data_IF_623731658073
#
_entry.id   IF_623731658073
#
_cell.length_a   1.000
_cell.length_b   1.000
_cell.length_c   1.000
_cell.angle_alpha   90.00
_cell.angle_beta   90.00
_cell.angle_gamma   90.00
#
_symmetry.space_group_name_H-M   'P 1'
#
loop_
_entity.id
_entity.type
_entity.pdbx_description
1 polymer ?
#
# COMPACT_ATOMS: atom_id res chain seq x y z
N UNK A 1 -23.01 25.34 1.67
CA UNK A 1 -22.75 23.41 2.15
C UNK A 1 -22.93 22.62 0.80
N UNK A 2 -21.84 22.89 0.14
CA UNK A 2 -21.64 21.73 -1.42
C UNK A 2 -20.87 20.52 -0.59
N UNK A 3 -21.71 19.22 -1.08
CA UNK A 3 -21.46 18.54 -0.81
C UNK A 3 -20.02 17.41 -0.69
N UNK A 4 -19.54 17.12 0.30
CA UNK A 4 -18.81 16.14 0.12
C UNK A 4 -18.77 14.84 -0.98
N UNK A 5 -17.98 14.95 -2.23
CA UNK A 5 -18.16 14.09 -2.96
C UNK A 5 -17.18 12.96 -2.24
N UNK A 6 -17.52 12.08 -1.45
CA UNK A 6 -16.73 10.94 -0.72
C UNK A 6 -16.33 10.59 -1.61
N UNK A 7 -15.12 10.20 -2.13
CA UNK A 7 -14.38 9.23 -2.94
C UNK A 7 -14.31 8.00 -2.76
N UNK A 8 -15.37 7.40 -2.76
CA UNK A 8 -16.01 6.08 -2.77
C UNK A 8 -14.32 5.32 -3.29
N UNK A 9 -13.70 5.27 -2.29
CA UNK A 9 -12.46 3.83 -2.64
C UNK A 9 -13.54 2.55 -2.88
N UNK A 10 -13.61 1.68 -3.96
CA UNK A 10 -14.54 0.75 -4.44
C UNK A 10 -14.01 -0.34 -3.44
N UNK A 11 -14.63 -0.82 -2.73
CA UNK A 11 -13.99 -1.61 -1.77
C UNK A 11 -15.07 -2.84 -2.23
N UNK A 12 -15.51 -3.41 -3.55
CA UNK A 12 -16.10 -4.81 -4.26
C UNK A 12 -15.33 -5.84 -3.54
N UNK A 13 -15.68 -6.38 -2.73
CA UNK A 13 -14.93 -7.65 -2.09
C UNK A 13 -14.59 -8.65 -3.47
N UNK A 14 -13.49 -8.38 -3.68
CA UNK A 14 -13.01 -9.14 -5.12
C UNK A 14 -12.80 -11.19 -4.30
N UNK A 15 -13.59 -12.15 -4.45
CA UNK A 15 -13.96 -13.31 -4.61
C UNK A 15 -12.44 -13.67 -5.06
N UNK A 16 -11.56 -13.84 -4.73
CA UNK A 16 -10.48 -14.95 -5.15
C UNK A 16 -10.03 -15.86 -3.73
N UNK A 17 -9.37 -16.59 -4.39
CA UNK A 17 -9.32 -18.31 -3.20
C UNK A 17 -7.54 -17.59 -2.50
N UNK A 18 -8.09 -17.77 -1.14
CA UNK A 18 -7.21 -18.09 -0.13
C UNK A 18 -5.52 -17.94 -0.71
N UNK A 19 -5.24 -19.00 -1.60
CA UNK A 19 -4.36 -19.40 -1.82
C UNK A 19 -3.27 -18.77 -2.72
N UNK A 20 -4.71 -17.51 -3.26
CA UNK A 20 -3.96 -16.66 -4.32
C UNK A 20 -3.39 -15.58 -3.93
N UNK A 21 -3.94 -15.50 -2.35
CA UNK A 21 -2.62 -14.22 -1.29
C UNK A 21 -2.03 -14.73 -0.51
N UNK A 22 -1.77 -16.38 -0.14
CA UNK A 22 -0.95 -16.75 0.35
C UNK A 22 0.65 -16.95 -0.60
N UNK A 23 0.20 -16.72 -2.06
CA UNK A 23 1.00 -16.75 -3.03
C UNK A 23 1.82 -15.53 -3.24
N UNK A 24 0.71 -14.35 -3.26
CA UNK A 24 0.95 -12.76 -3.13
C UNK A 24 2.04 -12.69 -1.84
N UNK A 25 1.84 -12.92 -0.77
CA UNK A 25 2.81 -12.96 0.23
C UNK A 25 4.11 -13.69 0.65
N UNK A 26 4.33 -14.67 -0.27
CA UNK A 26 5.37 -14.83 -0.81
C UNK A 26 5.85 -14.63 -1.57
N UNK A 27 5.27 -13.83 -2.58
CA UNK A 27 6.05 -13.32 -4.11
C UNK A 27 6.58 -11.98 -3.36
N UNK A 28 5.70 -11.07 -2.72
CA UNK A 28 5.99 -9.82 -2.19
C UNK A 28 7.45 -9.75 -0.97
N UNK A 29 7.37 -10.77 -0.37
CA UNK A 29 8.15 -10.91 0.92
C UNK A 29 9.28 -11.78 0.04
N UNK A 30 9.57 -12.64 -1.23
CA UNK A 30 10.76 -12.63 -1.76
C UNK A 30 10.96 -14.42 -1.75
N UNK A 31 10.09 -15.09 -1.31
CA UNK A 31 10.11 -16.49 -1.10
C UNK A 31 9.87 -17.25 -2.36
N UNK A 32 8.85 -16.36 -3.51
CA UNK A 32 8.71 -17.16 -4.57
C UNK A 32 9.06 -16.01 -5.78
N UNK A 33 10.19 -16.69 -7.00
CA UNK A 33 9.80 -15.54 -7.98
C UNK A 33 9.05 -14.97 -8.61
N UNK A 34 8.75 -13.60 -9.02
CA UNK A 34 7.42 -13.76 -10.44
C UNK A 34 7.23 -14.85 -11.27
N UNK A 35 7.93 -15.66 -11.61
CA UNK A 35 7.50 -16.81 -12.21
C UNK A 35 6.92 -18.00 -12.04
N UNK A 36 7.32 -18.24 -11.13
CA UNK A 36 6.79 -19.35 -9.93
C UNK A 36 5.27 -18.54 -9.59
N UNK A 37 5.30 -17.55 -8.98
CA UNK A 37 4.05 -16.48 -8.31
C UNK A 37 2.48 -16.93 -9.95
N UNK A 38 3.11 -16.74 -10.93
CA UNK A 38 2.12 -16.18 -12.08
C UNK A 38 2.18 -17.70 -12.27
N UNK A 39 3.14 -18.67 -12.65
CA UNK A 39 2.79 -20.47 -12.12
C UNK A 39 1.51 -21.09 -11.68
N UNK A 40 1.95 -20.33 -10.67
CA UNK A 40 0.22 -20.84 -9.16
C UNK A 40 -0.79 -20.54 -9.68
N UNK A 41 -0.63 -19.12 -10.20
CA UNK A 41 -1.87 -18.43 -10.38
C UNK A 41 -2.59 -19.04 -11.93
N UNK A 42 -1.57 -19.65 -12.84
CA UNK A 42 -2.12 -20.22 -13.62
C UNK A 42 -2.88 -21.48 -13.56
N UNK A 43 -2.71 -22.12 -12.43
CA UNK A 43 -3.61 -23.15 -11.70
C UNK A 43 -5.05 -23.07 -11.53
N UNK A 44 -4.99 -22.03 -10.90
CA UNK A 44 -6.31 -21.17 -10.67
C UNK A 44 -7.09 -20.66 -11.47
N UNK A 45 -6.51 -20.79 -12.79
CA UNK A 45 -7.27 -19.81 -14.04
C UNK A 45 -8.08 -21.54 -15.04
N UNK A 46 -7.14 -22.60 -14.65
CA UNK A 46 -7.35 -23.91 -14.90
C UNK A 46 -9.21 -24.30 -13.95
N UNK A 47 -8.94 -23.61 -12.51
CA UNK A 47 -10.68 -23.60 -12.19
C UNK A 47 -11.87 -22.76 -12.48
N UNK A 48 -11.25 -21.79 -13.79
CA UNK A 48 -12.13 -21.11 -14.39
C UNK A 48 -12.33 -19.59 -13.36
N UNK A 49 -10.96 -19.24 -12.87
CA UNK A 49 -10.61 -17.98 -12.05
C UNK A 49 -9.96 -17.38 -14.21
N UNK A 50 -10.21 -16.40 -14.08
CA UNK A 50 -9.35 -15.24 -15.17
C UNK A 50 -7.93 -14.71 -14.59
N UNK A 51 -6.79 -14.73 -15.25
CA UNK A 51 -5.54 -13.91 -14.52
C UNK A 51 -5.81 -12.57 -14.95
N UNK A 52 -6.62 -12.04 -15.10
CA UNK A 52 -7.14 -10.57 -15.14
C UNK A 52 -7.67 -10.04 -13.52
N UNK A 53 -8.91 -11.33 -13.22
CA UNK A 53 -9.32 -11.38 -12.26
C UNK A 53 -8.50 -11.37 -10.80
N UNK A 54 -7.73 -12.42 -10.93
CA UNK A 54 -6.58 -12.78 -10.33
C UNK A 54 -5.85 -11.07 -9.71
N UNK A 55 -5.11 -10.64 -10.80
CA UNK A 55 -4.14 -9.87 -10.63
C UNK A 55 -4.37 -8.86 -10.11
N UNK A 56 -5.80 -8.08 -11.01
CA UNK A 56 -6.57 -6.88 -10.36
C UNK A 56 -6.73 -6.75 -9.05
N UNK A 57 -6.74 -7.95 -8.53
CA UNK A 57 -7.26 -8.56 -6.58
C UNK A 57 -6.12 -8.38 -6.14
N UNK A 58 -4.67 -8.66 -6.57
CA UNK A 58 -3.42 -9.08 -5.69
C UNK A 58 -2.86 -8.01 -6.01
N UNK A 59 -2.86 -7.34 -7.18
CA UNK A 59 -1.20 -6.56 -7.77
C UNK A 59 -1.92 -5.02 -7.10
N UNK A 60 -0.92 -4.28 -6.50
CA UNK A 60 -0.94 -2.95 -6.30
C UNK A 60 -1.35 -1.67 -7.33
N UNK A 61 -2.62 -1.13 -6.93
CA UNK A 61 -2.82 0.02 -7.77
C UNK A 61 -2.57 1.14 -7.81
N UNK A 62 -1.40 1.34 -7.73
CA UNK A 62 -1.14 2.93 -7.16
C UNK A 62 -1.48 4.24 -7.52
N UNK A 63 -2.22 4.16 -9.15
CA UNK A 63 -3.30 5.24 -9.20
C UNK A 63 -4.61 5.42 -8.51
N UNK A 64 -5.24 4.18 -7.76
CA UNK A 64 -6.45 4.13 -6.77
C UNK A 64 -5.78 4.76 -5.56
N UNK A 65 -4.51 4.63 -5.01
CA UNK A 65 -3.96 4.14 -4.32
C UNK A 65 -3.54 5.65 -3.52
N UNK A 66 -3.16 7.04 -4.53
CA UNK A 66 -2.95 8.49 -4.16
C UNK A 66 -4.40 8.71 -3.88
N UNK A 67 -4.07 9.34 -1.98
CA UNK A 67 -5.56 9.37 -1.76
C UNK A 67 -5.16 10.83 -1.42
N UNK A 68 -4.02 11.52 -1.72
CA UNK A 68 -3.78 12.86 -1.35
C UNK A 68 -2.04 13.41 -1.88
N UNK A 69 -2.83 14.49 -2.71
CA UNK A 69 -1.47 14.62 -4.02
C UNK A 69 -0.62 14.88 -3.29
N UNK A 70 0.91 14.87 -3.45
CA UNK A 70 2.18 15.45 -2.78
C UNK A 70 2.25 16.69 -2.60
N UNK A 71 1.36 17.63 -3.87
CA UNK A 71 1.58 18.49 -4.01
C UNK A 71 0.70 19.49 -2.91
N UNK A 72 -0.33 19.02 -2.09
CA UNK A 72 -1.36 19.46 -1.89
C UNK A 72 -1.16 20.33 -0.88
N UNK A 73 -1.62 21.36 -0.88
CA UNK A 73 -1.34 22.96 0.18
C UNK A 73 -1.54 22.58 1.15
N UNK A 74 -2.41 21.82 1.57
CA UNK A 74 -2.78 21.58 3.34
C UNK A 74 -1.69 20.52 3.86
N UNK A 75 -0.80 19.89 3.48
CA UNK A 75 0.43 19.46 3.94
C UNK A 75 1.81 19.97 3.80
N UNK A 76 2.70 19.49 4.98
CA UNK A 76 3.87 20.46 5.27
C UNK A 76 4.99 18.67 4.80
N UNK A 77 5.58 18.68 4.36
CA UNK A 77 6.73 17.79 4.37
C UNK A 77 8.14 18.38 4.83
N UNK A 78 8.97 17.45 5.61
CA UNK A 78 10.33 17.63 6.09
C UNK A 78 10.71 16.32 6.39
N UNK A 79 12.44 16.10 6.11
CA UNK A 79 13.15 15.29 6.79
C UNK A 79 13.50 15.24 8.09
N UNK A 80 13.47 14.77 8.70
CA UNK A 80 13.23 14.65 10.25
C UNK A 80 14.39 13.81 10.73
N UNK A 81 15.56 13.99 11.84
CA UNK A 81 16.47 13.44 12.37
C UNK A 81 15.65 12.64 13.50
N UNK A 82 16.05 11.61 14.41
CA UNK A 82 15.93 11.22 15.63
C UNK A 82 16.92 10.41 15.85
N UNK A 83 16.72 10.25 17.75
CA UNK A 83 18.06 9.45 17.80
C UNK A 83 17.76 7.58 18.09
N UNK A 84 18.87 6.77 17.69
CA UNK A 84 18.72 5.96 17.47
C UNK A 84 19.96 5.26 18.28
N UNK A 85 19.95 5.11 19.71
CA UNK A 85 21.14 4.83 20.27
C UNK A 85 21.11 3.35 20.52
N UNK A 86 19.98 2.36 20.28
CA UNK A 86 19.93 0.86 20.11
C UNK A 86 19.99 0.42 18.63
N UNK A 87 20.24 1.68 17.53
CA UNK A 87 20.27 1.43 16.19
C UNK A 87 22.18 1.91 16.00
N UNK A 88 21.91 2.65 14.91
CA UNK A 88 22.89 3.28 13.75
C UNK A 88 23.17 4.25 14.75
N UNK A 89 22.61 4.83 16.02
CA UNK A 89 22.98 6.17 16.28
C UNK A 89 22.30 7.22 16.11
N UNK A 90 22.38 7.32 15.15
CA UNK A 90 20.83 8.64 14.10
C UNK A 90 20.20 8.12 13.25
N UNK A 91 18.72 8.15 13.19
CA UNK A 91 17.97 7.90 12.41
C UNK A 91 17.58 8.78 11.40
N UNK A 92 16.85 9.17 10.06
CA UNK A 92 16.30 10.26 8.96
C UNK A 92 14.75 9.55 8.67
N UNK A 93 14.53 10.43 8.88
CA UNK A 93 12.53 9.98 8.28
C UNK A 93 11.89 11.03 7.70
N UNK A 94 11.57 10.53 6.35
CA UNK A 94 10.45 11.65 5.88
C UNK A 94 9.11 11.78 6.54
N UNK A 95 8.72 13.03 7.09
CA UNK A 95 7.40 13.34 8.19
C UNK A 95 6.75 14.06 7.38
N UNK A 96 5.33 13.43 6.96
CA UNK A 96 4.29 14.71 6.73
C UNK A 96 3.11 15.10 7.29
N UNK A 97 3.37 16.18 7.49
CA UNK A 97 1.82 16.53 8.70
C UNK A 97 1.26 17.29 7.90
N UNK A 98 -0.07 17.89 8.42
CA UNK A 98 -0.99 18.55 8.05
C UNK A 98 -0.42 20.08 8.55
N UNK A 99 -0.53 21.12 7.89
CA UNK A 99 -0.34 22.88 8.09
C UNK A 99 -0.67 22.93 9.21
N UNK A 100 -2.07 22.57 8.93
CA UNK A 100 -2.26 23.18 10.23
C UNK A 100 -2.49 22.47 11.39
N UNK A 101 -1.46 21.55 12.02
CA UNK A 101 -1.74 20.53 13.25
C UNK A 101 -1.26 21.66 14.31
N UNK A 102 -2.30 21.19 15.24
CA UNK A 102 -2.32 22.48 16.22
C UNK A 102 -1.61 21.42 17.58
N UNK A 103 -1.28 20.18 17.25
CA UNK A 103 -0.88 19.30 18.23
C UNK A 103 0.45 18.58 17.77
N UNK A 104 1.35 18.88 18.78
CA UNK A 104 2.69 17.81 18.08
C UNK A 104 2.21 16.86 17.31
N UNK A 105 3.05 16.33 16.18
CA UNK A 105 3.11 15.07 15.42
C UNK A 105 4.21 14.37 16.28
N UNK A 106 3.19 13.00 16.55
CA UNK A 106 3.93 12.10 17.14
C UNK A 106 4.42 11.38 16.20
N UNK A 107 6.04 11.43 16.62
CA UNK A 107 6.99 10.15 15.68
C UNK A 107 6.92 8.48 16.67
N UNK A 108 6.12 7.98 15.74
CA UNK A 108 6.24 6.61 16.33
C UNK A 108 7.50 5.88 16.50
N UNK A 109 8.43 5.37 16.73
CA UNK A 109 10.08 4.48 16.59
C UNK A 109 9.42 3.04 17.22
#
# INVERSE_FOLDING_TARGET
>A
MSDLTKDQAQTEPRVIPQEAFDWYDEYAHGLIDRREFFSRLGGLVALGFTMTTLTSALIPNYAAAEQVSFNDPAIKATYVKFDSPKGHGEGQGYLVVPKDLQVKAQLFW
#
